data_IF_304074098758
#
_entry.id   IF_304074098758
#
_cell.length_a   1.000
_cell.length_b   1.000
_cell.length_c   1.000
_cell.angle_alpha   90.00
_cell.angle_beta   90.00
_cell.angle_gamma   90.00
#
_symmetry.space_group_name_H-M   'P 1'
#
loop_
_entity.id
_entity.type
_entity.pdbx_description
1 polymer ?
#
# COMPACT_ATOMS: atom_id res chain seq x y z
N UNK A 1 9.88 -15.45 30.75
CA UNK A 1 9.00 -14.21 30.91
C UNK A 1 9.15 -13.11 29.50
N UNK A 2 7.91 -13.31 28.80
CA UNK A 2 7.42 -12.12 28.29
C UNK A 2 7.37 -10.83 29.07
N UNK A 3 8.09 -9.52 29.07
CA UNK A 3 8.31 -8.59 29.63
C UNK A 3 6.98 -7.70 29.38
N UNK A 4 6.99 -6.88 30.34
CA UNK A 4 5.48 -6.16 30.14
C UNK A 4 6.06 -4.80 29.50
N UNK A 5 6.91 -5.01 28.55
CA UNK A 5 7.18 -4.38 27.21
C UNK A 5 5.93 -3.15 26.34
N UNK A 6 6.14 -2.56 26.07
CA UNK A 6 4.81 -1.71 25.42
C UNK A 6 4.79 -1.91 24.18
N UNK A 7 3.63 -2.19 23.57
CA UNK A 7 3.31 -2.19 22.32
C UNK A 7 3.04 -0.79 21.20
N UNK A 8 3.46 -0.79 20.15
CA UNK A 8 3.41 0.84 19.77
C UNK A 8 2.94 0.10 18.39
N UNK A 9 2.02 0.66 17.60
CA UNK A 9 1.50 1.17 16.18
C UNK A 9 2.90 1.65 15.79
N UNK A 10 3.85 1.40 15.08
CA UNK A 10 4.96 2.20 14.75
C UNK A 10 4.74 2.94 13.32
N UNK A 11 4.12 1.95 12.39
CA UNK A 11 3.59 2.56 11.23
C UNK A 11 2.50 1.91 10.55
N UNK A 12 1.72 2.41 9.37
CA UNK A 12 0.90 1.92 8.83
C UNK A 12 1.19 2.20 6.94
N UNK A 13 0.46 1.18 6.05
CA UNK A 13 0.38 1.66 4.95
C UNK A 13 -0.87 0.65 4.60
N UNK A 14 -1.90 1.42 3.19
CA UNK A 14 -2.00 0.65 2.80
C UNK A 14 -2.92 0.77 1.32
N UNK A 15 -3.80 -0.18 0.64
CA UNK A 15 -4.37 0.50 -0.55
C UNK A 15 -6.00 0.40 -0.39
N UNK A 16 -6.95 1.46 -0.43
CA UNK A 16 -8.16 1.38 -0.52
C UNK A 16 -9.24 1.18 -1.87
N UNK A 17 -10.55 0.79 -1.81
CA UNK A 17 -11.42 1.25 -3.30
C UNK A 17 -10.93 2.71 -3.16
N UNK A 18 -11.10 3.31 -4.44
CA UNK A 18 -10.58 4.65 -4.74
C UNK A 18 -9.82 5.18 -4.43
N UNK A 19 -8.56 4.84 -3.59
CA UNK A 19 -7.42 5.11 -2.72
C UNK A 19 -6.38 4.50 -2.92
N UNK A 20 -5.49 4.85 -3.54
CA UNK A 20 -3.51 4.44 -3.75
C UNK A 20 -2.96 4.46 -3.02
N UNK A 21 -3.03 5.25 -2.07
CA UNK A 21 -2.34 5.00 -0.82
C UNK A 21 -3.29 5.96 0.39
N UNK A 22 -2.85 6.53 1.71
CA UNK A 22 -3.57 6.26 2.95
C UNK A 22 -4.07 8.04 2.65
N UNK A 23 -3.19 8.99 2.45
CA UNK A 23 -3.78 10.53 2.01
C UNK A 23 -4.81 10.67 1.14
N UNK A 24 -4.87 9.51 -0.34
CA UNK A 24 -6.14 9.44 -0.74
C UNK A 24 -7.46 8.55 -0.40
N UNK A 25 -7.08 8.15 1.02
CA UNK A 25 -7.99 7.54 1.61
C UNK A 25 -8.54 8.58 2.74
N UNK A 26 -7.65 8.98 3.71
CA UNK A 26 -7.81 10.16 4.45
C UNK A 26 -8.77 11.03 3.68
N UNK A 27 -8.80 11.48 2.50
CA UNK A 27 -9.17 12.75 1.90
C UNK A 27 -10.78 12.32 1.18
N UNK A 28 -10.82 10.92 0.94
CA UNK A 28 -12.03 10.29 0.85
C UNK A 28 -13.13 9.71 2.00
N UNK A 29 -12.10 9.94 3.13
CA UNK A 29 -13.15 9.67 4.54
C UNK A 29 -13.52 10.95 5.00
N UNK A 30 -12.65 12.02 5.01
CA UNK A 30 -13.18 13.39 5.43
C UNK A 30 -13.52 13.84 4.81
N UNK A 31 -13.74 13.84 3.21
CA UNK A 31 -14.65 14.43 2.19
C UNK A 31 -16.15 13.52 2.08
N UNK A 32 -16.60 12.34 2.70
CA UNK A 32 -17.39 11.58 2.59
C UNK A 32 -17.67 11.27 1.57
N UNK A 33 -16.60 10.99 0.57
CA UNK A 33 -16.99 10.14 -0.47
C UNK A 33 -17.30 8.39 -0.45
N UNK A 34 -18.34 8.43 -1.15
CA UNK A 34 -18.82 7.04 -1.27
C UNK A 34 -17.81 6.24 -2.02
N UNK A 35 -16.84 5.73 -1.67
CA UNK A 35 -15.60 4.61 -2.60
C UNK A 35 -16.46 3.29 -3.25
N UNK A 36 -17.74 3.18 -2.66
CA UNK A 36 -18.07 1.52 -3.34
C UNK A 36 -18.67 2.21 -4.79
N UNK A 37 -18.04 1.32 -6.13
CA UNK A 37 -18.45 1.83 -7.06
C UNK A 37 -18.97 0.92 -7.90
N UNK A 38 -20.19 1.57 -8.99
CA UNK A 38 -20.40 -0.53 -10.16
C UNK A 38 -19.25 -0.93 -10.56
N UNK A 39 -19.69 -2.34 -10.09
CA UNK A 39 -18.75 -3.44 -11.06
C UNK A 39 -18.35 -3.07 -12.27
N UNK A 40 -17.03 -2.85 -12.75
CA UNK A 40 -16.56 -2.96 -14.32
C UNK A 40 -16.33 -4.10 -14.95
N UNK A 41 -15.17 -4.91 -14.20
CA UNK A 41 -14.78 -5.51 -14.60
C UNK A 41 -14.21 -6.77 -13.82
N UNK A 42 -14.87 -7.22 -12.85
CA UNK A 42 -14.66 -8.52 -11.67
C UNK A 42 -15.26 -9.57 -12.30
N UNK A 43 -16.11 -9.53 -12.72
CA UNK A 43 -17.71 -10.68 -12.66
C UNK A 43 -19.01 -9.96 -13.75
N UNK A 44 -19.32 -10.75 -14.87
CA UNK A 44 -20.85 -10.29 -15.02
C UNK A 44 -21.68 -10.02 -14.44
N UNK A 45 -21.62 -8.59 -14.39
CA UNK A 45 -23.02 -8.72 -13.46
C UNK A 45 -24.21 -8.71 -13.58
N UNK A 46 -24.85 -9.55 -15.00
CA UNK A 46 -26.02 -9.82 -15.00
C UNK A 46 -26.52 -11.77 -15.45
N UNK A 47 -24.88 -12.48 -14.98
CA UNK A 47 -25.17 -13.75 -15.03
C UNK A 47 -25.53 -13.99 -13.28
N UNK A 48 -25.71 -13.41 -12.30
CA UNK A 48 -25.67 -14.09 -11.10
C UNK A 48 -26.85 -12.59 -10.36
N UNK A 49 -27.31 -12.80 -9.57
CA UNK A 49 -28.48 -12.06 -8.65
C UNK A 49 -27.74 -11.51 -7.54
N UNK A 50 -26.21 -10.88 -7.58
CA UNK A 50 -25.57 -9.97 -6.82
C UNK A 50 -25.30 -8.56 -6.70
N UNK A 51 -25.28 -7.85 -5.99
CA UNK A 51 -25.04 -6.66 -6.08
C UNK A 51 -24.20 -5.98 -6.83
N UNK A 52 -24.51 -4.86 -7.60
CA UNK A 52 -23.70 -4.18 -8.50
C UNK A 52 -22.74 -3.43 -8.44
N UNK A 53 -22.76 -2.71 -7.05
CA UNK A 53 -21.73 -2.01 -6.20
C UNK A 53 -20.42 -2.75 -5.64
N UNK A 54 -19.55 -3.01 -5.43
CA UNK A 54 -18.62 -2.98 -4.65
C UNK A 54 -17.17 -1.66 -3.93
N UNK A 55 -16.49 -2.10 -2.80
CA UNK A 55 -15.48 -1.61 -3.19
C UNK A 55 -14.47 -2.31 -3.96
N UNK A 56 -13.88 -2.32 -4.97
CA UNK A 56 -12.47 -2.46 -6.17
C UNK A 56 -11.15 -1.85 -6.02
N UNK A 57 -10.57 -2.09 -5.65
CA UNK A 57 -8.97 -1.73 -5.29
C UNK A 57 -8.63 -1.65 -6.86
N UNK A 58 -7.79 -0.64 -7.25
CA UNK A 58 -7.36 -0.23 -8.51
C UNK A 58 -5.78 -1.62 -8.90
N UNK A 59 -5.71 -1.20 -10.19
CA UNK A 59 -4.40 -1.65 -10.28
C UNK A 59 -3.94 -2.97 -9.80
N UNK A 60 -4.73 -3.91 -9.48
CA UNK A 60 -4.68 -5.22 -9.05
C UNK A 60 -3.32 -5.84 -9.93
N UNK A 61 -2.64 -5.63 -11.02
CA UNK A 61 -2.12 -6.47 -11.98
C UNK A 61 -1.04 -5.25 -12.01
N UNK A 62 -0.89 -4.55 -11.04
CA UNK A 62 0.68 -3.54 -10.61
C UNK A 62 1.68 -4.23 -9.71
N UNK A 63 3.03 -4.42 -10.37
CA UNK A 63 3.98 -5.01 -9.01
C UNK A 63 5.56 -4.37 -9.78
N UNK A 64 6.00 -3.57 -8.51
CA UNK A 64 7.89 -3.70 -9.08
C UNK A 64 8.37 -4.86 -8.88
N UNK A 65 8.39 -5.85 -9.85
CA UNK A 65 8.97 -6.77 -9.51
C UNK A 65 10.85 -6.87 -9.43
N UNK A 66 11.39 -5.73 -10.57
CA UNK A 66 12.67 -5.25 -10.19
C UNK A 66 13.42 -5.35 -8.73
N UNK A 67 11.88 -3.91 -8.10
CA UNK A 67 12.41 -3.90 -6.87
C UNK A 67 12.21 -4.58 -5.81
N UNK A 68 11.61 -5.45 -5.94
CA UNK A 68 11.44 -7.17 -5.42
C UNK A 68 12.40 -8.42 -5.16
N UNK A 69 13.18 -7.68 -6.27
CA UNK A 69 14.36 -9.00 -6.70
C UNK A 69 13.28 -10.20 -7.94
N UNK A 70 12.49 -9.99 -8.01
CA UNK A 70 11.24 -11.27 -8.29
C UNK A 70 11.20 -11.55 -10.04
N UNK A 71 11.53 -12.80 -10.46
CA UNK A 71 11.43 -12.87 -11.98
C UNK A 71 9.56 -12.63 -12.35
N UNK A 72 9.93 -11.72 -13.76
CA UNK A 72 8.97 -11.63 -14.49
C UNK A 72 7.88 -13.26 -14.16
N UNK A 73 8.59 -14.30 -14.42
CA UNK A 73 7.36 -15.45 -15.25
C UNK A 73 7.31 -15.84 -13.68
N UNK A 74 7.78 -15.48 -12.46
CA UNK A 74 7.03 -16.05 -11.16
C UNK A 74 6.20 -14.99 -10.80
N UNK A 75 5.67 -13.80 -10.99
CA UNK A 75 5.10 -12.72 -10.84
C UNK A 75 4.20 -13.34 -11.38
N UNK A 76 3.87 -13.45 -12.73
CA UNK A 76 2.71 -14.38 -13.71
C UNK A 76 1.80 -15.02 -12.39
N UNK A 77 2.54 -15.70 -11.63
CA UNK A 77 2.09 -16.87 -11.39
C UNK A 77 1.76 -16.56 -9.60
N UNK A 78 2.18 -15.75 -9.31
CA UNK A 78 2.09 -14.60 -7.87
C UNK A 78 0.24 -14.46 -7.74
N UNK A 79 -0.43 -14.66 -6.61
CA UNK A 79 -1.45 -14.16 -6.87
C UNK A 79 -1.77 -12.99 -6.07
N UNK A 80 -2.03 -12.04 -6.56
CA UNK A 80 -2.01 -10.36 -6.73
C UNK A 80 -2.39 -10.40 -5.41
N UNK A 81 -2.47 -10.35 -4.41
CA UNK A 81 -3.00 -9.79 -2.95
C UNK A 81 -1.32 -10.22 -2.43
N UNK A 82 -0.43 -10.90 -2.91
CA UNK A 82 0.97 -11.31 -2.36
C UNK A 82 1.88 -10.03 -2.60
N UNK A 83 1.28 -9.64 -4.17
CA UNK A 83 2.33 -8.50 -4.56
C UNK A 83 1.99 -7.57 -3.86
N UNK A 84 0.82 -7.11 -3.25
CA UNK A 84 0.04 -5.97 -2.95
C UNK A 84 0.83 -5.99 -1.30
N UNK A 85 0.65 -7.04 -0.69
CA UNK A 85 1.44 -7.66 0.62
C UNK A 85 2.75 -6.77 0.66
N UNK A 86 3.65 -7.45 -0.42
CA UNK A 86 5.14 -7.00 -0.53
C UNK A 86 5.45 -5.59 -0.36
N UNK A 87 4.50 -5.14 -1.24
CA UNK A 87 4.96 -3.18 -1.31
C UNK A 87 4.18 -2.59 -0.01
N UNK A 88 3.27 -2.88 0.46
CA UNK A 88 2.68 -2.95 1.51
C UNK A 88 3.57 -2.74 2.95
N UNK A 89 4.27 -4.17 2.81
CA UNK A 89 5.07 -4.16 4.09
C UNK A 89 6.41 -3.40 3.81
N UNK A 90 6.52 -3.04 2.43
CA UNK A 90 8.01 -2.15 2.07
C UNK A 90 7.55 -0.76 2.78
N UNK A 91 6.50 -0.31 2.35
CA UNK A 91 5.87 0.84 2.70
C UNK A 91 5.72 1.43 3.89
N UNK A 92 5.11 0.32 5.08
CA UNK A 92 4.74 0.13 6.46
C UNK A 92 6.05 0.66 7.33
N UNK A 93 7.17 0.09 6.51
CA UNK A 93 8.64 -0.17 6.84
C UNK A 93 9.53 1.36 6.80
N UNK A 94 8.97 1.80 5.96
CA UNK A 94 9.55 3.52 5.47
C UNK A 94 8.83 4.54 6.42
N UNK A 95 7.32 4.41 6.42
CA UNK A 95 6.73 5.06 7.08
C UNK A 95 6.63 5.09 8.76
N UNK A 96 7.23 3.83 9.27
CA UNK A 96 7.42 3.43 10.42
C UNK A 96 8.91 3.75 11.13
N UNK A 97 10.19 3.88 9.69
CA UNK A 97 11.59 4.91 10.05
C UNK A 97 11.33 6.05 10.19
N UNK A 98 10.28 6.51 9.14
CA UNK A 98 10.30 7.93 9.34
C UNK A 98 9.89 8.48 10.92
N UNK A 99 9.22 7.71 11.75
CA UNK A 99 8.82 7.83 12.96
C UNK A 99 9.58 8.27 13.87
N UNK A 100 10.73 7.01 13.68
CA UNK A 100 12.18 6.99 14.52
C UNK A 100 13.18 8.64 14.27
N UNK A 101 13.18 8.31 12.72
CA UNK A 101 14.24 9.70 12.76
C UNK A 101 13.70 11.40 12.74
N UNK A 102 12.29 11.03 12.76
CA UNK A 102 11.94 12.78 12.87
C UNK A 102 11.71 12.46 14.50
N UNK A 103 11.73 11.77 15.29
CA UNK A 103 11.93 12.04 16.66
C UNK A 103 13.26 11.95 16.55
N UNK A 104 14.54 11.75 16.24
CA UNK A 104 15.75 12.44 16.41
C UNK A 104 16.35 13.81 15.02
N UNK A 105 16.17 14.98 15.24
CA UNK A 105 16.79 15.91 14.38
C UNK A 105 18.07 16.03 13.64
N UNK A 106 18.80 14.70 14.43
CA UNK A 106 20.24 14.85 13.82
C UNK A 106 20.40 14.09 12.66
N UNK A 107 19.62 13.04 12.05
CA UNK A 107 19.33 12.02 11.26
C UNK A 107 18.98 12.32 9.81
N UNK A 108 18.34 13.81 9.70
CA UNK A 108 17.45 14.04 8.79
C UNK A 108 18.07 14.24 7.04
N UNK A 109 19.70 14.68 7.15
CA UNK A 109 20.63 15.33 6.73
C UNK A 109 21.04 14.43 5.65
N UNK A 110 20.71 13.28 6.17
CA UNK A 110 21.78 11.88 5.55
C UNK A 110 20.64 11.42 4.70
N UNK A 111 19.43 11.23 4.91
CA UNK A 111 18.25 10.33 4.28
C UNK A 111 17.90 11.24 3.22
N UNK A 112 17.76 12.62 2.91
CA UNK A 112 17.95 13.71 1.70
C UNK A 112 19.01 13.06 0.51
N UNK A 113 19.70 12.89 0.97
CA UNK A 113 20.88 12.48 0.06
C UNK A 113 20.73 10.92 -0.53
N UNK A 114 20.24 10.13 -0.25
CA UNK A 114 19.79 9.07 -0.21
C UNK A 114 18.59 8.36 -0.93
N UNK A 115 17.42 9.27 -0.76
CA UNK A 115 16.20 9.37 -1.02
C UNK A 115 16.62 9.98 -2.85
N UNK A 116 17.22 11.07 -3.10
CA UNK A 116 17.71 11.64 -4.25
C UNK A 116 18.70 11.00 -5.50
N UNK A 117 19.49 9.59 -4.74
CA UNK A 117 19.72 8.56 -5.33
C UNK A 117 19.60 7.45 -5.85
N UNK A 118 17.69 7.39 -5.59
CA UNK A 118 17.27 6.66 -5.85
C UNK A 118 15.98 6.76 -6.83
N UNK A 119 16.08 8.07 -6.71
CA UNK A 119 15.04 8.41 -7.98
C UNK A 119 15.82 9.34 -8.86
N UNK A 120 17.36 9.05 -9.08
CA UNK A 120 17.86 8.98 -10.58
C UNK A 120 18.54 8.20 -11.31
N UNK A 121 17.89 6.65 -10.74
CA UNK A 121 18.29 5.57 -10.93
C UNK A 121 17.73 4.94 -11.96
#
# INVERSE_FOLDING_TARGET
MIGNEEIVISGIAGRFPESANLEEFWDNLYNGVDMVTDIQDRWDVNSFPIPRRMGQMKDLDKFDANFMGIHGKQVENMDPRLRFILELAHETLIDAVTWDILSQPQDYAKLQKQSLLISTG
#
